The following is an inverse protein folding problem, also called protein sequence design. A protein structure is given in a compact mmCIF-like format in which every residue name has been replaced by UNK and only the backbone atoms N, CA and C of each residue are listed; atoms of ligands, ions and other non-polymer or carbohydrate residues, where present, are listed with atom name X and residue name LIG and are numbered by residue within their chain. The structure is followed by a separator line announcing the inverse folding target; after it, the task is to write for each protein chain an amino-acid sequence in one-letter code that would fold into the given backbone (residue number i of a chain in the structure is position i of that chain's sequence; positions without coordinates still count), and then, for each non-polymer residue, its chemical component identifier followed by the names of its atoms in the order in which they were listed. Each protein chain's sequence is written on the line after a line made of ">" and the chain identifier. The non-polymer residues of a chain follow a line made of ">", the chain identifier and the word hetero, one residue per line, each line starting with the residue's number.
data_IF_275382000404
#
_entry.id   IF_275382000404
#
_cell.length_a   1.000
_cell.length_b   1.000
_cell.length_c   1.000
_cell.angle_alpha   90.00
_cell.angle_beta   90.00
_cell.angle_gamma   90.00
#
_symmetry.space_group_name_H-M   'P 1'
#
loop_
_entity.id
_entity.type
_entity.pdbx_description
1 polymer ?
#
# COMPACT_ATOMS: atom_id res chain seq x y z
N UNK A 1 26.22 6.46 -3.15
CA UNK A 1 25.18 5.85 -2.64
C UNK A 1 25.41 5.50 -1.07
N UNK A 2 25.15 6.08 -0.07
CA UNK A 2 25.67 5.38 0.91
C UNK A 2 24.55 4.46 1.63
N UNK A 3 25.06 3.42 2.01
CA UNK A 3 24.18 2.06 2.27
C UNK A 3 24.39 3.08 3.98
N UNK A 4 22.92 3.39 4.83
CA UNK A 4 22.42 4.16 5.26
C UNK A 4 22.26 3.06 7.01
N UNK A 5 23.47 2.39 7.24
CA UNK A 5 23.60 1.73 8.51
C UNK A 5 23.05 2.68 9.69
N UNK A 6 22.11 1.72 10.34
CA UNK A 6 21.20 2.07 11.51
C UNK A 6 21.95 2.09 12.98
N UNK A 7 21.88 2.59 13.81
CA UNK A 7 23.06 2.52 14.93
C UNK A 7 21.86 2.11 15.85
N UNK A 8 20.71 2.85 15.88
CA UNK A 8 19.77 2.82 17.25
C UNK A 8 18.86 2.94 16.43
N UNK A 9 17.22 2.39 16.68
CA UNK A 9 15.88 2.84 17.10
C UNK A 9 15.14 2.65 17.71
N UNK A 10 14.13 3.49 18.29
CA UNK A 10 13.26 3.75 19.19
C UNK A 10 11.63 3.84 18.42
N UNK A 11 11.26 2.81 18.52
CA UNK A 11 9.50 2.20 18.10
C UNK A 11 8.76 3.05 19.41
N UNK A 12 8.07 4.32 18.56
CA UNK A 12 7.22 5.12 19.17
C UNK A 12 5.22 4.54 18.97
N UNK A 13 4.82 5.12 19.04
CA UNK A 13 3.09 5.04 19.54
C UNK A 13 2.59 5.10 18.03
N UNK A 14 1.43 4.15 17.30
CA UNK A 14 0.60 4.81 16.05
C UNK A 14 1.58 4.87 15.15
N UNK A 15 2.35 3.72 14.82
CA UNK A 15 3.75 3.97 13.03
C UNK A 15 4.29 5.14 13.03
N UNK A 16 4.81 5.32 14.40
CA UNK A 16 5.82 6.33 14.46
C UNK A 16 7.12 5.94 14.83
N UNK A 17 8.34 6.30 15.15
CA UNK A 17 9.95 5.86 15.22
C UNK A 17 10.76 6.58 14.82
N UNK A 18 11.79 6.87 16.02
CA UNK A 18 12.87 7.55 15.86
C UNK A 18 14.33 6.52 15.03
N UNK A 19 14.93 7.23 14.15
CA UNK A 19 15.92 5.94 13.81
C UNK A 19 17.25 7.07 13.82
N UNK A 20 18.35 6.33 14.34
CA UNK A 20 19.94 7.42 14.67
C UNK A 20 20.30 6.25 13.18
N UNK A 21 20.91 7.27 11.95
CA UNK A 21 20.98 6.68 11.26
C UNK A 21 23.30 6.70 11.62
N UNK A 22 23.74 6.12 10.84
CA UNK A 22 25.63 5.92 11.13
C UNK A 22 25.82 7.32 10.26
N UNK A 23 25.55 8.07 9.33
CA UNK A 23 25.45 9.25 8.24
C UNK A 23 25.04 10.44 9.71
N UNK A 24 24.92 10.57 10.49
CA UNK A 24 24.80 11.42 11.98
C UNK A 24 23.23 12.24 11.53
N UNK A 25 22.12 11.17 11.26
CA UNK A 25 20.98 11.75 11.17
C UNK A 25 20.08 10.90 12.15
N UNK A 26 18.74 11.48 12.17
CA UNK A 26 18.19 11.56 13.02
C UNK A 26 16.77 11.39 12.23
N UNK A 27 16.11 10.13 12.30
CA UNK A 27 14.75 10.10 11.36
C UNK A 27 13.93 10.31 12.57
N UNK A 28 12.60 11.16 12.07
CA UNK A 28 11.32 11.05 12.84
C UNK A 28 10.57 10.68 12.01
N UNK A 29 9.72 9.44 11.55
CA UNK A 29 9.04 8.75 11.17
C UNK A 29 7.45 9.19 11.88
N UNK A 30 6.39 10.03 10.82
CA UNK A 30 5.49 9.84 11.88
C UNK A 30 4.05 10.02 10.68
N UNK A 31 2.88 9.59 10.80
CA UNK A 31 1.82 9.57 9.68
C UNK A 31 1.57 10.35 8.72
N UNK A 32 1.64 11.75 8.64
CA UNK A 32 1.17 12.66 7.90
C UNK A 32 2.90 13.24 6.93
N UNK A 33 3.93 13.04 7.77
CA UNK A 33 5.44 13.24 7.96
C UNK A 33 6.31 13.55 7.89
N UNK A 34 7.18 12.62 7.49
CA UNK A 34 8.93 12.09 7.62
C UNK A 34 9.55 12.99 7.68
N UNK A 35 10.33 13.32 8.60
CA UNK A 35 11.36 14.51 9.16
C UNK A 35 12.31 13.59 9.14
N UNK A 36 13.83 14.04 8.83
CA UNK A 36 15.02 14.20 9.02
C UNK A 36 15.89 15.54 9.15
N UNK A 37 16.68 14.99 9.95
CA UNK A 37 16.80 15.95 11.62
C UNK A 37 18.27 15.54 11.63
N UNK A 38 19.56 16.65 11.00
CA UNK A 38 20.51 16.24 11.06
C UNK A 38 20.94 16.35 12.59
N UNK A 39 21.77 15.47 12.69
CA UNK A 39 22.38 15.79 14.80
C UNK A 39 23.25 16.94 14.90
N UNK A 40 23.53 17.64 13.96
CA UNK A 40 24.14 18.88 13.79
C UNK A 40 23.31 19.70 14.52
N UNK A 41 22.15 19.96 14.01
CA UNK A 41 20.99 20.89 14.34
C UNK A 41 20.40 20.22 15.96
N UNK A 42 20.25 18.93 16.65
CA UNK A 42 20.24 18.82 17.97
C UNK A 42 20.65 19.17 19.04
N UNK A 43 20.05 20.00 19.80
CA UNK A 43 20.50 20.49 20.72
C UNK A 43 20.89 19.52 22.36
N UNK A 44 19.23 19.12 22.62
CA UNK A 44 19.67 18.22 23.58
C UNK A 44 18.32 17.52 23.83
N UNK A 45 18.45 16.22 23.53
CA UNK A 45 17.84 14.92 24.21
C UNK A 45 17.30 14.55 25.31
N UNK A 46 15.91 14.20 25.09
CA UNK A 46 15.65 13.91 26.86
C UNK A 46 14.48 13.01 26.73
N UNK A 47 14.55 12.18 27.86
CA UNK A 47 13.14 10.98 28.21
C UNK A 47 12.56 11.95 28.99
N UNK A 48 11.06 12.71 28.85
CA UNK A 48 10.34 13.33 29.29
C UNK A 48 9.32 12.69 29.56
N UNK A 49 8.18 13.32 30.43
CA UNK A 49 6.69 12.93 30.48
C UNK A 49 6.66 11.98 31.72
N UNK A 50 5.18 10.87 31.49
CA UNK A 50 4.90 10.22 33.19
C UNK A 50 5.97 8.94 32.74
N UNK A 51 6.67 8.60 33.83
CA UNK A 51 7.54 7.56 33.83
C UNK A 51 9.21 7.59 32.87
N UNK A 52 9.49 9.28 32.03
CA UNK A 52 10.12 9.17 31.41
C UNK A 52 10.18 8.37 29.66
N UNK A 53 8.73 7.99 29.73
CA UNK A 53 8.38 7.70 28.30
C UNK A 53 7.99 8.11 26.84
N UNK A 54 8.07 9.63 26.73
CA UNK A 54 8.39 10.41 25.60
C UNK A 54 10.00 10.63 25.42
N UNK A 55 10.29 10.41 23.97
CA UNK A 55 11.26 10.93 23.74
C UNK A 55 11.39 12.38 23.15
N UNK A 56 11.86 13.62 23.87
CA UNK A 56 11.57 14.62 23.43
C UNK A 56 13.49 15.16 22.72
N UNK A 57 13.19 15.86 21.21
CA UNK A 57 14.30 16.48 20.81
C UNK A 57 14.34 17.67 20.33
N UNK A 58 15.13 18.37 21.06
CA UNK A 58 15.13 19.70 20.89
C UNK A 58 16.16 20.42 20.49
N UNK A 59 15.46 20.84 19.27
CA UNK A 59 16.49 21.37 17.83
C UNK A 59 17.19 22.45 18.74
N UNK A 60 18.65 23.31 18.68
CA UNK A 60 19.16 24.19 18.48
C UNK A 60 18.26 25.34 17.78
N UNK A 61 18.32 26.30 19.19
CA UNK A 61 17.18 27.51 18.98
C UNK A 61 18.34 28.52 17.83
N UNK A 62 17.84 28.66 17.12
CA UNK A 62 18.54 30.95 16.55
C UNK A 62 18.71 31.42 17.91
N UNK A 63 19.30 32.40 17.58
CA UNK A 63 18.90 33.90 18.74
C UNK A 63 18.18 34.51 18.63
N UNK A 64 16.97 34.46 19.48
CA UNK A 64 15.51 35.10 19.64
C UNK A 64 14.34 34.46 19.10
N UNK A 65 14.77 33.08 18.60
CA UNK A 65 13.62 31.70 18.58
C UNK A 65 13.30 31.24 19.78
N UNK A 66 12.45 30.57 20.10
CA UNK A 66 12.16 29.78 21.06
C UNK A 66 12.76 28.24 20.07
N UNK A 67 12.49 27.42 21.46
CA UNK A 67 13.61 25.74 20.37
C UNK A 67 12.26 24.93 20.21
N UNK A 68 12.34 24.56 19.33
CA UNK A 68 11.89 23.70 18.33
C UNK A 68 11.91 22.19 19.06
N UNK A 69 10.89 21.81 19.88
CA UNK A 69 10.90 20.32 20.39
C UNK A 69 10.12 19.32 19.80
N UNK A 70 10.41 18.72 18.90
CA UNK A 70 9.65 17.34 18.79
C UNK A 70 9.85 16.10 19.54
N UNK A 71 8.80 16.12 19.91
CA UNK A 71 8.39 15.01 20.62
C UNK A 71 7.81 13.29 20.33
N UNK A 72 8.38 12.41 20.52
CA UNK A 72 7.86 11.22 19.84
C UNK A 72 7.65 10.19 21.26
N UNK A 73 6.25 9.85 21.52
CA UNK A 73 6.05 8.85 22.93
C UNK A 73 5.94 7.37 22.68
N UNK A 74 6.77 7.23 23.03
CA UNK A 74 6.93 5.61 23.50
C UNK A 74 6.60 4.98 24.47
N UNK A 75 6.35 3.18 23.93
CA UNK A 75 5.55 2.31 25.06
C UNK A 75 6.74 1.89 26.21
N UNK A 76 8.29 1.81 26.52
CA UNK A 76 9.25 1.38 27.00
C UNK A 76 10.43 2.34 27.97
N UNK A 77 10.05 2.92 28.74
CA UNK A 77 10.90 4.11 29.35
C UNK A 77 12.25 3.64 29.38
N UNK A 78 12.61 2.65 29.70
CA UNK A 78 13.99 1.94 29.83
C UNK A 78 14.44 2.15 27.78
N UNK A 79 13.56 1.89 27.03
CA UNK A 79 13.86 1.93 25.36
C UNK A 79 14.07 3.02 25.11
N UNK A 80 13.64 4.29 26.08
CA UNK A 80 13.84 5.66 25.72
C UNK A 80 15.31 5.91 26.09
N UNK A 81 15.27 5.63 27.51
CA UNK A 81 16.82 6.10 28.13
C UNK A 81 17.87 5.64 27.21
N UNK A 82 17.71 4.39 26.78
CA UNK A 82 18.90 3.82 26.47
C UNK A 82 19.38 4.31 24.72
N UNK A 83 17.59 4.95 24.24
CA UNK A 83 17.82 5.24 22.51
C UNK A 83 18.48 7.00 23.00
N UNK A 84 18.16 7.79 24.25
CA UNK A 84 18.91 9.09 24.39
C UNK A 84 20.10 8.59 24.71
N UNK A 85 21.05 8.26 25.35
CA UNK A 85 22.05 7.68 25.97
C UNK A 85 23.21 7.54 24.78
N UNK A 86 22.52 6.69 23.94
CA UNK A 86 23.24 6.24 22.44
C UNK A 86 23.41 7.73 21.53
N UNK A 87 21.90 8.72 21.26
CA UNK A 87 22.15 9.45 20.74
C UNK A 87 23.22 10.43 21.56
N UNK A 88 23.07 10.85 22.71
CA UNK A 88 24.21 11.72 23.57
C UNK A 88 25.48 11.16 23.10
N UNK A 89 25.79 10.04 23.22
CA UNK A 89 27.31 9.81 22.67
C UNK A 89 27.45 10.06 21.37
N UNK A 90 26.74 10.01 20.09
CA UNK A 90 27.58 10.70 18.83
C UNK A 90 26.58 12.13 18.73
N UNK A 91 26.37 12.89 19.72
CA UNK A 91 26.39 14.18 19.50
C UNK A 91 27.23 15.04 19.56
N UNK A 92 27.02 16.02 18.17
CA UNK A 92 28.82 17.03 18.46
C UNK A 92 28.59 17.98 19.72
N UNK A 93 29.76 18.09 20.35
CA UNK A 93 30.09 19.53 21.18
C UNK A 93 28.89 20.34 21.09
N UNK A 94 29.14 20.67 19.78
CA UNK A 94 28.02 22.28 19.88
C UNK A 94 27.37 21.99 19.01
N UNK A 95 26.43 22.71 18.74
CA UNK A 95 25.26 22.68 17.43
C UNK A 95 25.69 23.30 16.67
N UNK A 96 25.76 23.17 15.09
CA UNK A 96 26.32 24.01 14.12
C UNK A 96 24.80 24.48 13.53
N UNK A 97 24.09 23.59 13.48
CA UNK A 97 23.31 23.82 12.19
C UNK A 97 21.97 24.53 12.78
N UNK A 98 20.92 25.45 12.59
CA UNK A 98 19.85 25.51 12.37
C UNK A 98 17.96 24.94 12.31
N UNK A 99 16.94 24.73 12.97
CA UNK A 99 16.13 24.32 12.63
C UNK A 99 16.18 23.93 10.71
N UNK A 100 16.24 24.94 10.35
CA UNK A 100 16.08 24.97 8.66
C UNK A 100 16.91 24.24 8.03
N UNK A 101 17.42 23.36 8.75
CA UNK A 101 18.34 22.16 7.91
C UNK A 101 17.18 20.33 8.06
N UNK A 102 16.39 21.16 9.09
CA UNK A 102 15.26 19.70 8.88
C UNK A 102 14.24 19.66 7.40
N UNK A 103 14.79 18.16 6.87
CA UNK A 103 14.02 18.09 5.70
C UNK A 103 12.80 17.34 5.96
N UNK A 104 10.89 17.99 5.47
CA UNK A 104 10.36 17.63 5.30
C UNK A 104 9.88 16.94 4.32
N UNK A 105 9.50 15.45 3.95
CA UNK A 105 9.09 14.36 3.38
C UNK A 105 7.53 15.12 3.48
N UNK A 106 6.90 15.40 2.58
CA UNK A 106 5.27 14.68 1.94
C UNK A 106 4.99 14.04 1.49
N UNK A 107 4.65 12.39 1.59
CA UNK A 107 4.01 11.57 0.62
C UNK A 107 3.02 11.91 -0.12
N UNK A 108 3.19 12.06 -1.26
CA UNK A 108 2.24 11.99 -2.14
C UNK A 108 1.87 10.77 -2.74
N UNK A 109 0.00 11.75 -2.81
CA UNK A 109 -0.77 10.27 -3.00
C UNK A 109 -0.74 9.77 -4.60
N UNK A 110 -0.48 8.77 -4.35
CA UNK A 110 -0.95 7.70 -6.18
C UNK A 110 -2.46 8.00 -6.16
N UNK A 111 -2.80 9.08 -7.70
CA UNK A 111 -4.13 9.28 -7.98
C UNK A 111 -4.15 7.86 -8.68
N UNK A 112 -5.50 7.94 -8.53
CA UNK A 112 -6.80 7.02 -8.64
C UNK A 112 -6.59 6.39 -10.14
N UNK A 113 -6.84 4.69 -10.50
CA UNK A 113 -6.97 4.40 -11.79
C UNK A 113 -7.82 5.13 -12.37
N UNK A 114 -7.74 5.55 -13.73
CA UNK A 114 -7.88 5.96 -15.04
C UNK A 114 -9.08 5.03 -15.76
N UNK A 115 -10.23 5.17 -15.60
CA UNK A 115 -11.47 3.86 -16.18
C UNK A 115 -10.85 3.81 -17.45
N UNK A 116 -10.47 3.07 -17.96
CA UNK A 116 -10.11 2.36 -19.05
C UNK A 116 -11.49 2.50 -20.32
N UNK A 117 -11.29 3.37 -21.48
CA UNK A 117 -12.25 3.81 -22.93
C UNK A 117 -13.17 1.87 -23.17
N UNK A 118 -12.91 0.97 -23.08
CA UNK A 118 -13.37 -0.20 -23.36
C UNK A 118 -14.88 -0.34 -22.47
N UNK A 119 -14.91 0.29 -20.99
CA UNK A 119 -16.34 0.50 -20.21
C UNK A 119 -17.06 1.08 -21.03
N UNK A 120 -16.73 2.48 -22.22
CA UNK A 120 -17.64 2.70 -22.56
C UNK A 120 -18.40 2.56 -24.09
N UNK A 121 -17.27 1.48 -24.65
CA UNK A 121 -17.78 0.40 -25.22
C UNK A 121 -18.95 -0.81 -25.27
N UNK A 122 -18.94 -1.09 -23.55
CA UNK A 122 -20.03 -1.78 -22.95
C UNK A 122 -21.08 -1.15 -23.01
N UNK A 123 -20.97 0.11 -22.18
CA UNK A 123 -22.45 0.93 -22.00
C UNK A 123 -23.48 1.05 -23.32
N UNK A 124 -22.62 1.35 -24.73
CA UNK A 124 -23.22 1.88 -25.66
C UNK A 124 -23.80 0.54 -26.14
N UNK A 125 -23.04 -0.54 -26.11
CA UNK A 125 -23.52 -1.96 -26.76
C UNK A 125 -25.30 -2.18 -25.51
N UNK A 126 -25.02 -1.86 -24.44
CA UNK A 126 -26.12 -2.10 -23.70
C UNK A 126 -27.19 -1.51 -24.08
N UNK A 127 -26.75 -0.06 -24.10
CA UNK A 127 -28.23 1.05 -24.53
C UNK A 127 -28.91 0.32 -25.81
N UNK A 128 -27.94 0.29 -27.01
CA UNK A 128 -28.72 0.10 -28.11
C UNK A 128 -29.30 -1.81 -27.70
N UNK A 129 -28.83 -2.24 -27.14
CA UNK A 129 -30.11 -3.90 -26.61
C UNK A 129 -31.04 -3.10 -25.53
N UNK A 130 -31.34 -2.06 -25.19
CA UNK A 130 -32.49 -1.35 -24.37
C UNK A 130 -33.37 -0.99 -25.50
N UNK A 131 -33.06 -0.15 -26.32
CA UNK A 131 -33.74 0.56 -27.03
C UNK A 131 -34.74 -0.44 -27.94
N UNK A 132 -33.78 -1.76 -28.32
CA UNK A 132 -34.71 -2.62 -29.22
C UNK A 132 -35.49 -3.24 -28.08
N UNK A 133 -35.48 -3.39 -27.05
CA UNK A 133 -36.13 -4.11 -25.82
C UNK A 133 -37.43 -3.23 -25.90
N UNK A 134 -37.68 -2.01 -25.52
CA UNK A 134 -38.45 -1.12 -25.45
C UNK A 134 -39.36 -0.77 -26.52
N UNK A 135 -39.11 -1.24 -28.06
CA UNK A 135 -39.78 -1.26 -29.10
C UNK A 135 -40.82 -2.45 -29.07
N UNK A 136 -40.44 -3.54 -28.28
CA UNK A 136 -41.14 -4.71 -27.94
C UNK A 136 -42.06 -5.37 -27.02
N UNK A 137 -42.24 -4.08 -25.85
CA UNK A 137 -43.09 -4.47 -24.97
C UNK A 137 -43.14 -4.20 -23.32
N UNK A 138 -43.49 -4.16 -22.52
CA UNK A 138 -43.60 -3.91 -21.24
C UNK A 138 -43.03 -4.76 -19.88
N UNK A 139 -43.41 -6.13 -20.53
CA UNK A 139 -42.99 -7.20 -19.20
C UNK A 139 -42.13 -7.55 -19.23
N UNK A 140 -40.92 -7.83 -20.17
CA UNK A 140 -39.93 -8.22 -20.37
C UNK A 140 -38.65 -6.74 -20.40
N UNK A 141 -39.44 -6.04 -20.46
CA UNK A 141 -38.38 -4.59 -19.73
C UNK A 141 -37.75 -4.79 -18.33
N UNK A 142 -39.07 -4.87 -17.86
CA UNK A 142 -39.17 -5.02 -15.82
C UNK A 142 -37.16 -6.00 -15.60
N UNK A 143 -37.52 -7.34 -16.52
CA UNK A 143 -36.55 -8.19 -16.25
C UNK A 143 -35.72 -7.74 -16.83
N UNK A 144 -35.31 -7.03 -17.94
CA UNK A 144 -34.15 -6.41 -18.74
C UNK A 144 -33.37 -5.52 -18.25
N UNK A 145 -34.40 -4.91 -17.22
CA UNK A 145 -34.02 -3.35 -16.63
C UNK A 145 -33.04 -3.84 -15.46
N UNK A 146 -33.40 -5.16 -14.73
CA UNK A 146 -33.04 -6.00 -13.24
C UNK A 146 -31.64 -6.63 -13.99
N UNK A 147 -31.45 -7.17 -15.34
CA UNK A 147 -30.62 -7.93 -15.89
C UNK A 147 -28.89 -7.47 -15.51
N UNK A 148 -28.92 -6.39 -15.87
CA UNK A 148 -27.43 -5.76 -15.80
C UNK A 148 -26.86 -5.75 -14.04
N UNK A 149 -27.92 -4.78 -13.33
CA UNK A 149 -28.11 -4.86 -11.87
C UNK A 149 -26.79 -6.30 -11.15
N UNK A 150 -27.27 -7.31 -11.69
CA UNK A 150 -26.67 -8.71 -11.19
C UNK A 150 -25.49 -9.00 -12.60
N UNK A 151 -25.75 -8.60 -13.68
CA UNK A 151 -24.50 -9.21 -14.98
C UNK A 151 -23.54 -8.79 -14.91
N UNK A 152 -23.69 -7.41 -14.62
CA UNK A 152 -22.50 -6.47 -14.48
C UNK A 152 -21.40 -6.76 -13.60
N UNK A 153 -22.07 -6.70 -11.92
CA UNK A 153 -21.22 -7.17 -10.86
C UNK A 153 -20.41 -8.36 -11.37
N UNK A 154 -21.50 -9.41 -11.80
CA UNK A 154 -21.22 -10.94 -11.74
C UNK A 154 -19.86 -11.20 -12.98
N UNK A 155 -20.04 -10.55 -14.03
CA UNK A 155 -19.36 -10.50 -15.47
C UNK A 155 -17.98 -9.52 -15.03
N UNK A 156 -17.97 -8.71 -14.07
CA UNK A 156 -16.56 -8.04 -14.00
C UNK A 156 -15.79 -8.91 -12.55
N UNK A 157 -16.87 -9.90 -11.61
CA UNK A 157 -16.13 -11.04 -10.63
C UNK A 157 -15.87 -12.07 -11.60
N UNK A 158 -16.09 -12.65 -12.53
CA UNK A 158 -15.53 -13.45 -13.61
C UNK A 158 -14.37 -13.07 -14.05
N UNK A 159 -14.69 -11.89 -14.83
CA UNK A 159 -13.38 -11.39 -15.73
C UNK A 159 -12.18 -11.42 -14.78
N UNK A 160 -12.27 -10.44 -13.62
CA UNK A 160 -11.57 -10.14 -12.59
C UNK A 160 -11.08 -11.59 -12.11
N UNK A 161 -11.56 -12.90 -11.77
CA UNK A 161 -11.32 -14.39 -11.43
C UNK A 161 -10.49 -15.26 -12.21
N UNK A 162 -10.67 -15.01 -13.81
CA UNK A 162 -10.02 -15.52 -14.65
C UNK A 162 -8.73 -14.39 -14.98
N UNK A 163 -8.33 -13.16 -14.74
CA UNK A 163 -7.39 -12.16 -15.18
C UNK A 163 -6.42 -12.93 -13.74
N UNK A 164 -6.81 -12.85 -12.71
CA UNK A 164 -6.32 -13.52 -11.66
C UNK A 164 -6.11 -14.85 -11.92
N UNK A 165 -6.45 -15.79 -12.14
CA UNK A 165 -6.07 -17.04 -12.19
C UNK A 165 -5.20 -17.24 -13.21
N UNK A 166 -5.31 -16.40 -14.68
CA UNK A 166 -3.99 -16.14 -15.74
C UNK A 166 -2.97 -16.22 -14.78
N UNK A 167 -2.99 -14.97 -14.03
CA UNK A 167 -1.62 -14.44 -13.47
C UNK A 167 -1.08 -15.19 -12.95
N UNK A 168 -1.55 -16.11 -11.99
CA UNK A 168 -1.46 -17.25 -10.73
C UNK A 168 -0.64 -18.44 -11.77
N UNK A 169 -1.70 -18.49 -13.05
CA UNK A 169 -0.81 -19.95 -13.51
C UNK A 169 0.61 -19.31 -14.35
N UNK A 170 0.50 -18.25 -14.45
CA UNK A 170 1.81 -17.63 -15.16
C UNK A 170 2.90 -17.21 -14.53
N UNK A 171 2.65 -16.81 -12.80
CA UNK A 171 3.78 -16.95 -11.54
C UNK A 171 3.94 -18.51 -11.25
N UNK A 172 2.86 -19.85 -11.84
CA UNK A 172 3.08 -21.07 -11.45
C UNK A 172 4.08 -21.89 -12.11
N UNK A 173 3.86 -21.01 -13.10
CA UNK A 173 4.72 -21.89 -14.45
C UNK A 173 5.98 -21.18 -15.00
N UNK A 174 5.88 -19.83 -14.99
CA UNK A 174 7.20 -19.15 -15.26
C UNK A 174 7.78 -18.06 -14.07
N UNK A 175 6.93 -18.10 -13.35
CA UNK A 175 7.61 -17.39 -12.02
C UNK A 175 9.61 -17.55 -11.77
N UNK A 176 9.93 -16.56 -11.31
CA UNK A 176 11.16 -16.47 -11.18
C UNK A 176 11.00 -15.55 -9.28
N UNK A 177 12.03 -16.45 -8.84
CA UNK A 177 11.84 -15.10 -7.52
C UNK A 177 13.27 -14.66 -7.55
N UNK A 178 13.06 -13.62 -6.79
CA UNK A 178 14.13 -12.33 -6.85
C UNK A 178 14.21 -11.70 -5.27
N UNK A 179 14.86 -11.75 -4.65
CA UNK A 179 15.54 -10.73 -3.26
C UNK A 179 14.73 -9.32 -3.29
N UNK A 180 13.58 -9.01 -3.10
CA UNK A 180 13.10 -7.74 -2.81
C UNK A 180 13.21 -6.99 -1.39
N UNK A 181 14.25 -6.03 -1.65
CA UNK A 181 14.59 -5.25 -0.67
C UNK A 181 13.44 -3.82 -0.36
N UNK A 182 13.13 -3.64 0.95
CA UNK A 182 12.35 -3.14 1.66
C UNK A 182 12.51 -1.76 1.31
N UNK A 183 11.61 -0.62 0.70
CA UNK A 183 12.07 0.36 0.44
C UNK A 183 11.52 1.95 1.22
N UNK A 184 10.02 1.29 1.19
CA UNK A 184 9.43 1.98 2.33
C UNK A 184 8.21 1.39 2.54
N UNK A 185 7.89 1.30 3.94
CA UNK A 185 6.15 1.11 4.57
C UNK A 185 5.64 2.05 4.73
N UNK A 186 4.40 2.24 4.58
CA UNK A 186 3.74 3.22 4.55
C UNK A 186 2.05 2.61 5.33
N UNK A 187 1.94 3.22 5.99
CA UNK A 187 0.76 3.08 7.01
C UNK A 187 -0.62 3.66 6.09
N UNK A 188 -1.67 3.02 5.56
CA UNK A 188 -2.69 3.33 5.05
C UNK A 188 -3.21 3.50 6.28
N UNK A 189 -4.41 4.10 6.35
CA UNK A 189 -5.30 5.09 7.06
C UNK A 189 -5.91 4.77 6.26
N UNK A 190 -7.53 4.51 6.67
CA UNK A 190 -9.17 4.46 5.80
C UNK A 190 -9.52 2.75 5.88
N UNK A 191 -8.84 2.07 6.51
CA UNK A 191 -9.26 0.84 7.39
C UNK A 191 -9.42 0.55 8.42
N UNK A 192 -10.80 -0.24 8.69
CA UNK A 192 -11.08 -0.64 10.22
C UNK A 192 -9.82 -1.06 11.00
N UNK A 193 -9.13 -1.47 10.19
CA UNK A 193 -8.18 -2.40 10.76
C UNK A 193 -6.57 -1.27 10.07
N UNK A 194 -5.97 -1.11 10.99
CA UNK A 194 -4.32 -0.86 10.24
C UNK A 194 -3.46 -1.65 9.25
N UNK A 195 -3.88 -1.39 8.04
CA UNK A 195 -2.95 -2.57 7.13
C UNK A 195 -1.82 -1.80 6.75
N UNK A 196 -0.70 -2.03 6.95
CA UNK A 196 0.74 -1.90 6.40
C UNK A 196 0.95 -2.32 4.97
N UNK A 197 0.47 -0.92 3.85
CA UNK A 197 1.21 -1.44 2.50
C UNK A 197 2.86 -1.34 2.63
N UNK A 198 3.44 -2.34 2.05
CA UNK A 198 5.20 -2.10 1.68
C UNK A 198 5.58 -1.99 0.34
N UNK A 199 6.45 -1.36 0.01
CA UNK A 199 7.30 -1.10 -1.18
C UNK A 199 8.60 -1.67 -0.94
N UNK A 200 8.43 -2.68 -1.76
CA UNK A 200 9.94 -3.60 -2.04
C UNK A 200 10.51 -3.07 -3.85
N UNK A 201 11.85 -2.62 -3.60
CA UNK A 201 12.45 -2.90 -4.76
C UNK A 201 13.09 -4.16 -5.46
N UNK A 202 13.03 -4.71 -6.45
CA UNK A 202 14.03 -5.99 -7.18
C UNK A 202 14.65 -5.50 -8.25
N UNK A 203 15.62 -6.21 -8.81
CA UNK A 203 15.67 -6.35 -9.75
C UNK A 203 15.20 -7.68 -10.99
N UNK A 204 14.59 -6.93 -12.25
CA UNK A 204 14.72 -8.27 -12.64
C UNK A 204 15.82 -9.39 -13.52
N UNK A 205 15.44 -10.13 -14.26
CA UNK A 205 16.60 -11.13 -15.06
C UNK A 205 17.47 -10.11 -15.90
N UNK A 206 16.95 -8.66 -16.44
CA UNK A 206 17.52 -7.93 -17.06
C UNK A 206 18.08 -7.04 -16.19
N UNK A 207 18.33 -6.75 -14.90
CA UNK A 207 19.09 -6.12 -14.39
C UNK A 207 17.82 -4.46 -13.70
N UNK A 208 16.39 -4.32 -14.56
CA UNK A 208 16.16 -3.36 -14.73
C UNK A 208 15.39 -3.47 -13.18
N UNK A 209 15.16 -2.14 -12.55
CA UNK A 209 14.69 -1.60 -11.16
C UNK A 209 13.27 -1.58 -11.00
N UNK A 210 12.76 -2.59 -10.76
CA UNK A 210 10.71 -2.74 -10.53
C UNK A 210 10.72 -2.56 -8.90
N UNK A 211 9.39 -2.45 -8.98
CA UNK A 211 9.00 -1.62 -7.49
C UNK A 211 7.33 -3.05 -7.49
N UNK A 212 7.45 -3.32 -6.29
CA UNK A 212 5.83 -4.60 -5.55
C UNK A 212 5.95 -3.20 -4.77
N UNK A 213 4.51 -3.33 -4.94
CA UNK A 213 3.40 -2.79 -4.00
C UNK A 213 2.28 -3.45 -3.04
N UNK A 214 2.34 -3.70 -1.41
CA UNK A 214 1.03 -4.58 -1.03
C UNK A 214 1.15 -4.93 -0.30
N UNK A 215 0.40 -5.75 1.13
CA UNK A 215 0.37 -6.05 1.79
C UNK A 215 1.48 -7.24 2.47
N UNK A 216 2.09 -7.05 3.16
CA UNK A 216 3.26 -7.89 3.02
C UNK A 216 3.98 -7.69 4.47
N UNK A 217 4.94 -8.85 4.74
CA UNK A 217 5.27 -8.78 6.34
C UNK A 217 6.24 -7.43 7.16
N UNK A 218 6.61 -6.88 5.93
CA UNK A 218 7.77 -5.63 6.83
C UNK A 218 9.40 -6.04 6.83
N UNK A 219 9.37 -7.10 6.20
CA UNK A 219 11.02 -7.79 6.81
C UNK A 219 11.54 -7.35 5.53
N UNK A 220 12.88 -6.66 6.05
CA UNK A 220 13.43 -6.18 5.24
C UNK A 220 14.41 -6.72 3.76
N UNK A 221 13.91 -7.67 3.75
CA UNK A 221 14.38 -8.64 2.49
C UNK A 221 13.27 -9.73 2.69
N UNK A 222 12.72 -9.79 1.34
CA UNK A 222 11.85 -10.87 0.65
C UNK A 222 11.62 -11.37 -0.25
N UNK A 223 11.30 -12.29 -0.39
CA UNK A 223 11.31 -12.98 -1.79
C UNK A 223 10.17 -12.88 -2.39
N UNK A 224 10.64 -11.97 -3.50
CA UNK A 224 9.37 -11.98 -4.80
C UNK A 224 9.14 -12.79 -5.79
N UNK A 225 7.79 -13.35 -6.02
CA UNK A 225 8.09 -14.37 -7.11
C UNK A 225 7.31 -13.40 -8.39
N UNK A 226 8.03 -13.28 -9.71
CA UNK A 226 7.09 -12.24 -10.67
C UNK A 226 7.32 -13.28 -12.24
N UNK A 227 6.40 -12.80 -12.82
CA UNK A 227 6.47 -13.58 -14.37
C UNK A 227 7.56 -12.40 -15.00
N UNK A 228 8.41 -13.35 -16.00
CA UNK A 228 9.53 -12.46 -16.68
C UNK A 228 9.04 -11.61 -18.28
N UNK A 229 8.02 -12.47 -18.23
CA UNK A 229 6.82 -11.95 -19.50
C UNK A 229 5.89 -10.90 -19.43
N UNK A 230 5.38 -10.79 -17.96
CA UNK A 230 4.92 -10.16 -17.36
C UNK A 230 4.84 -9.75 -15.96
N UNK A 231 5.90 -8.11 -16.06
CA UNK A 231 7.12 -7.87 -14.81
C UNK A 231 5.99 -7.13 -14.30
N UNK A 232 4.78 -6.99 -14.43
CA UNK A 232 3.85 -5.96 -13.65
C UNK A 232 2.86 -6.92 -12.53
N UNK A 233 3.31 -8.38 -12.86
CA UNK A 233 2.70 -8.97 -12.35
C UNK A 233 3.78 -10.06 -11.04
N UNK A 234 4.01 -9.86 -9.95
CA UNK A 234 4.57 -9.86 -8.96
C UNK A 234 3.82 -10.38 -7.53
N UNK A 235 4.33 -11.26 -7.06
CA UNK A 235 3.43 -11.54 -6.05
C UNK A 235 4.55 -12.02 -4.66
N UNK A 236 4.28 -11.86 -3.16
CA UNK A 236 5.11 -11.74 -2.02
C UNK A 236 5.23 -13.22 -1.34
N UNK A 237 6.59 -13.55 -1.29
CA UNK A 237 6.79 -14.82 -0.95
C UNK A 237 5.60 -16.36 -1.36
N UNK A 238 6.04 -17.44 -0.89
CA UNK A 238 5.15 -18.63 -1.18
C UNK A 238 4.20 -18.55 -0.78
N UNK A 239 3.29 -18.07 0.30
CA UNK A 239 2.26 -18.05 0.74
C UNK A 239 1.20 -17.32 0.00
N UNK A 240 1.92 -16.18 -1.51
CA UNK A 240 0.43 -15.39 -1.75
C UNK A 240 -0.09 -16.75 -2.35
N UNK A 241 0.33 -17.67 -3.13
CA UNK A 241 -0.18 -18.58 -3.81
C UNK A 241 -1.77 -18.96 -3.43
N UNK A 242 -1.45 -19.17 -2.13
CA UNK A 242 -2.85 -19.92 -1.59
C UNK A 242 -4.23 -18.21 -1.57
N UNK A 243 -3.31 -17.53 -0.91
CA UNK A 243 -4.96 -16.06 -0.96
C UNK A 243 -5.42 -15.98 -2.43
N UNK A 244 -3.81 -15.60 -3.45
CA UNK A 244 -4.96 -15.57 -4.93
C UNK A 244 -5.81 -17.18 -5.54
N UNK A 245 -5.36 -18.24 -5.25
CA UNK A 245 -6.48 -19.46 -5.16
C UNK A 245 -7.74 -19.18 -4.56
N UNK A 246 -7.61 -18.72 -2.91
CA UNK A 246 -8.65 -18.46 -2.75
C UNK A 246 -9.54 -17.41 -3.25
N UNK A 247 -8.73 -16.27 -3.43
CA UNK A 247 -9.73 -15.04 -4.27
C UNK A 247 -10.20 -15.58 -5.71
N UNK A 248 -9.48 -16.42 -6.24
CA UNK A 248 -9.83 -16.86 -7.74
C UNK A 248 -11.44 -17.73 -7.43
N UNK A 249 -11.24 -18.64 -6.98
CA UNK A 249 -12.39 -19.52 -6.44
C UNK A 249 -13.37 -18.98 -5.99
N UNK A 250 -13.52 -18.05 -5.03
CA UNK A 250 -14.37 -16.96 -4.54
C UNK A 250 -15.07 -16.08 -5.64
N UNK A 251 -14.02 -15.55 -6.56
CA UNK A 251 -14.83 -14.79 -7.37
C UNK A 251 -15.50 -15.31 -8.58
N UNK A 252 -15.23 -16.74 -8.95
CA UNK A 252 -15.28 -17.55 -9.53
C UNK A 252 -16.88 -18.11 -9.45
N UNK A 253 -16.99 -18.58 -8.47
CA UNK A 253 -18.35 -19.02 -7.44
C UNK A 253 -19.62 -18.16 -7.69
N UNK A 254 -18.68 -17.35 -6.95
CA UNK A 254 -19.90 -15.89 -6.30
C UNK A 254 -20.33 -15.10 -7.88
N UNK A 255 -19.29 -14.91 -9.14
CA UNK A 255 -19.17 -14.07 -10.01
C UNK A 255 -20.40 -15.37 -11.04
N UNK A 256 -19.95 -16.27 -10.83
CA UNK A 256 -20.52 -17.46 -11.99
C UNK A 256 -22.34 -17.70 -11.39
N UNK A 257 -22.26 -17.89 -9.94
CA UNK A 257 -23.46 -17.50 -9.32
C UNK A 257 -24.28 -16.87 -10.10
N UNK A 258 -23.99 -14.78 -9.62
CA UNK A 258 -24.57 -13.72 -10.27
C UNK A 258 -24.99 -13.63 -11.79
N UNK A 259 -23.88 -14.74 -12.27
CA UNK A 259 -24.04 -14.58 -14.08
C UNK A 259 -25.42 -15.65 -14.49
N UNK A 260 -25.37 -16.60 -13.61
CA UNK A 260 -26.39 -17.64 -14.02
C UNK A 260 -27.68 -17.18 -13.40
N UNK A 261 -27.79 -16.35 -12.04
CA UNK A 261 -28.96 -15.81 -12.00
C UNK A 261 -29.54 -14.85 -12.94
N UNK A 262 -28.65 -14.01 -13.40
CA UNK A 262 -28.83 -13.51 -14.37
C UNK A 262 -29.25 -13.93 -16.02
N UNK A 263 -28.66 -14.60 -16.15
CA UNK A 263 -29.20 -15.49 -17.57
C UNK A 263 -30.72 -15.95 -17.25
N UNK A 264 -30.77 -16.78 -16.10
CA UNK A 264 -31.94 -17.59 -15.46
C UNK A 264 -33.23 -16.47 -15.78
N UNK A 265 -33.03 -15.04 -15.43
CA UNK A 265 -34.00 -13.79 -15.20
C UNK A 265 -34.44 -13.39 -16.44
N UNK A 266 -33.27 -13.24 -17.69
CA UNK A 266 -33.52 -13.03 -19.04
C UNK A 266 -34.05 -14.45 -20.15
N UNK A 267 -33.85 -15.43 -19.28
CA UNK A 267 -34.28 -16.84 -20.84
C UNK A 267 -35.57 -16.35 -20.94
N UNK A 268 -36.59 -16.37 -20.14
CA UNK A 268 -38.18 -16.19 -20.54
C UNK A 268 -38.44 -15.04 -21.35
N UNK A 269 -37.97 -13.59 -21.31
CA UNK A 269 -37.94 -12.79 -22.48
C UNK A 269 -37.30 -13.16 -23.47
N UNK A 270 -36.16 -13.92 -23.71
CA UNK A 270 -35.10 -14.06 -24.75
C UNK A 270 -36.42 -15.33 -25.39
N UNK A 271 -36.56 -16.45 -24.58
CA UNK A 271 -38.27 -17.33 -25.42
C UNK A 271 -39.13 -16.20 -26.31
N UNK A 272 -39.83 -15.29 -25.36
CA UNK A 272 -40.57 -14.25 -25.78
C UNK A 272 -40.33 -13.41 -26.88
N UNK A 273 -39.38 -13.35 -27.34
CA UNK A 273 -38.59 -12.72 -28.73
C UNK A 273 -38.32 -13.75 -29.84
N UNK A 274 -38.17 -15.06 -29.71
CA UNK A 274 -37.97 -15.76 -30.88
C UNK A 274 -39.02 -16.85 -31.27
N UNK A 275 -39.82 -16.89 -30.31
CA UNK A 275 -41.11 -17.67 -30.90
C UNK A 275 -41.80 -16.34 -30.60
#
# INVERSE_FOLDING_TARGET
>A
MTSTDTLAVLRGRWRSAARLTAGGELLLDAPAVRRRIPLTAVDRVGADGPAGRTLTVVLAAEPGRPPVAHSLPARNPAAVRTFVDAVRQVLPARPSDGPGAVTEERPKRLTAPRRPLWWWLVAAAYLLVAAGLLARGRDALAGWLLSPLVLAPGGVAVVGGVELARQGWGLRVRGRTTEGRLVRSYAVHGADEPSELHVYHYADEQGLAREWRGPGSGAQRVEIRYDPREPGVAVLGRSGTGRLLGGIAFALVVGGALVGIGVAIASPALWAVVG
#
